data_IF_402296124735
#
_entry.id   IF_402296124735
#
_cell.length_a   1.000
_cell.length_b   1.000
_cell.length_c   1.000
_cell.angle_alpha   90.00
_cell.angle_beta   90.00
_cell.angle_gamma   90.00
#
_symmetry.space_group_name_H-M   'P 1'
#
loop_
_entity.id
_entity.type
_entity.pdbx_description
1 polymer ?
#
# COMPACT_ATOMS: atom_id res chain seq x y z
N UNK A 1 33.91 -34.75 11.52
CA UNK A 1 32.44 -33.52 11.95
C UNK A 1 31.68 -32.92 10.80
N UNK A 2 30.74 -33.63 10.09
CA UNK A 2 30.27 -32.83 9.41
C UNK A 2 29.48 -31.56 9.76
N UNK A 3 29.75 -30.02 9.63
CA UNK A 3 29.37 -29.09 10.23
C UNK A 3 28.24 -28.92 9.51
N UNK A 4 26.70 -29.04 10.69
CA UNK A 4 25.08 -28.99 10.24
C UNK A 4 25.21 -27.37 10.05
N UNK A 5 24.62 -27.15 8.17
CA UNK A 5 24.12 -26.12 7.99
C UNK A 5 23.20 -25.36 8.89
N UNK A 6 23.44 -24.09 9.36
CA UNK A 6 22.17 -23.53 9.85
C UNK A 6 20.64 -23.86 9.30
N UNK A 7 19.69 -24.05 10.31
CA UNK A 7 18.47 -24.35 9.47
C UNK A 7 17.82 -23.35 8.58
N UNK A 8 18.15 -22.34 8.16
CA UNK A 8 17.61 -21.40 7.57
C UNK A 8 18.19 -21.93 6.15
N UNK A 9 19.41 -22.35 6.10
CA UNK A 9 20.19 -22.45 4.80
C UNK A 9 19.98 -24.10 4.53
N UNK A 10 19.53 -24.75 5.23
CA UNK A 10 18.84 -25.97 5.09
C UNK A 10 17.39 -25.98 4.35
N UNK A 11 16.67 -25.02 4.56
CA UNK A 11 15.14 -25.09 4.31
C UNK A 11 15.87 -24.30 2.53
N UNK A 12 16.57 -23.05 2.61
CA UNK A 12 16.52 -23.02 1.40
C UNK A 12 17.39 -23.48 -0.05
N UNK A 13 17.99 -24.69 0.39
CA UNK A 13 18.35 -25.61 -0.28
C UNK A 13 17.66 -26.70 -0.46
N UNK A 14 16.58 -26.87 0.38
CA UNK A 14 15.59 -27.80 0.19
C UNK A 14 14.57 -27.32 -0.90
N UNK A 15 14.25 -25.99 -0.87
CA UNK A 15 13.59 -25.33 -2.35
C UNK A 15 14.25 -25.20 -3.68
N UNK A 16 14.37 -25.77 -4.62
CA UNK A 16 14.57 -24.99 -5.75
C UNK A 16 14.80 -23.78 -6.67
N UNK A 17 13.28 -23.49 -6.14
CA UNK A 17 12.88 -21.96 -6.72
C UNK A 17 13.51 -20.63 -5.37
N UNK A 18 13.85 -21.37 -4.30
CA UNK A 18 14.07 -20.14 -3.17
C UNK A 18 12.68 -19.09 -2.77
N UNK A 19 13.25 -18.71 -2.03
CA UNK A 19 12.45 -17.35 -1.36
C UNK A 19 12.18 -16.32 -2.89
N UNK A 20 10.54 -15.94 -2.95
CA UNK A 20 9.84 -14.83 -3.73
C UNK A 20 11.12 -13.84 -3.63
N UNK A 21 11.99 -13.11 -2.88
CA UNK A 21 13.13 -12.04 -2.74
C UNK A 21 13.96 -12.47 -3.34
N UNK A 22 14.57 -13.56 -3.26
CA UNK A 22 15.48 -14.48 -3.86
C UNK A 22 15.60 -14.45 -5.41
N UNK A 23 14.52 -14.43 -5.90
CA UNK A 23 14.49 -14.69 -7.36
C UNK A 23 14.49 -13.01 -8.28
N UNK A 24 16.01 -13.30 -9.03
CA UNK A 24 16.31 -12.53 -9.65
C UNK A 24 16.31 -12.89 -11.21
N UNK A 25 15.53 -11.43 -11.84
CA UNK A 25 15.37 -11.81 -13.52
C UNK A 25 15.92 -11.15 -14.24
N UNK A 26 16.08 -11.13 -15.27
CA UNK A 26 17.02 -9.98 -16.10
C UNK A 26 15.67 -9.26 -16.85
N UNK A 27 15.83 -7.66 -16.70
CA UNK A 27 14.95 -6.46 -16.96
C UNK A 27 13.83 -6.70 -15.69
N UNK A 28 13.90 -6.98 -14.49
CA UNK A 28 13.02 -7.20 -13.25
C UNK A 28 13.21 -5.54 -12.82
N UNK A 29 12.43 -5.31 -12.63
CA UNK A 29 11.96 -3.79 -11.77
C UNK A 29 11.63 -4.03 -10.09
N UNK A 30 12.21 -2.97 -9.33
CA UNK A 30 11.85 -3.30 -7.89
C UNK A 30 11.05 -1.78 -7.61
N UNK A 31 10.08 -2.39 -6.36
CA UNK A 31 8.79 -1.53 -6.28
C UNK A 31 9.22 -0.94 -4.62
N UNK A 32 9.07 0.39 -4.72
CA UNK A 32 8.76 0.49 -3.49
C UNK A 32 7.26 1.89 -3.40
N UNK A 33 6.79 1.57 -2.42
CA UNK A 33 5.38 1.97 -1.65
C UNK A 33 5.76 3.49 -1.24
N UNK A 34 5.05 4.54 -2.00
CA UNK A 34 5.00 5.63 -1.55
C UNK A 34 3.75 5.68 -0.16
N UNK A 35 3.91 6.75 1.34
CA UNK A 35 3.00 6.25 2.04
C UNK A 35 2.91 7.74 2.35
N UNK A 36 1.46 7.61 2.79
CA UNK A 36 0.52 8.90 3.38
C UNK A 36 1.42 9.60 4.75
N UNK A 37 1.78 10.86 4.48
CA UNK A 37 2.46 11.17 5.62
C UNK A 37 1.51 11.34 7.02
N UNK A 38 0.27 11.35 6.72
CA UNK A 38 -1.01 11.63 7.79
C UNK A 38 -1.89 10.92 7.51
N UNK A 39 -2.93 11.21 8.40
CA UNK A 39 -4.19 10.48 8.56
C UNK A 39 -4.86 11.27 8.45
N UNK A 40 -6.52 11.30 8.32
CA UNK A 40 -7.63 12.06 7.99
C UNK A 40 -7.16 13.41 7.24
N UNK A 41 -6.66 13.06 5.95
CA UNK A 41 -6.96 13.89 4.59
C UNK A 41 -6.55 13.05 3.43
N UNK A 42 -7.45 14.09 2.59
CA UNK A 42 -7.53 13.81 0.92
C UNK A 42 -6.24 14.00 0.72
N UNK A 43 -5.75 13.13 -0.21
CA UNK A 43 -4.46 13.49 -1.17
C UNK A 43 -5.19 14.12 -2.13
N UNK A 44 -3.95 15.27 -2.80
CA UNK A 44 -4.82 16.19 -3.86
C UNK A 44 -3.52 15.82 -4.59
N UNK A 45 -2.06 15.66 -4.53
CA UNK A 45 -1.75 15.67 -5.56
C UNK A 45 -0.26 14.78 -4.88
N UNK A 46 0.10 13.78 -6.01
CA UNK A 46 1.54 13.35 -5.49
C UNK A 46 2.98 13.48 -6.63
N UNK A 47 3.98 14.27 -6.54
CA UNK A 47 4.90 14.29 -7.26
C UNK A 47 5.85 14.07 -7.15
N UNK A 48 6.67 13.08 -8.10
CA UNK A 48 8.15 12.89 -7.67
C UNK A 48 9.07 13.55 -8.61
N UNK A 49 9.77 14.62 -8.09
CA UNK A 49 10.82 15.19 -9.36
C UNK A 49 11.68 14.25 -9.54
N UNK A 50 12.15 14.87 -10.56
CA UNK A 50 13.57 14.09 -11.59
C UNK A 50 13.06 12.62 -11.92
N UNK A 51 12.31 12.48 -12.14
CA UNK A 51 12.10 10.98 -11.94
C UNK A 51 12.52 10.47 -13.79
N UNK A 52 13.49 9.65 -13.60
CA UNK A 52 13.97 9.07 -15.00
C UNK A 52 13.66 8.24 -15.60
N UNK A 53 13.39 8.13 -16.84
CA UNK A 53 13.12 7.59 -18.21
C UNK A 53 12.77 5.90 -17.74
N UNK A 54 13.50 5.55 -16.86
CA UNK A 54 13.25 4.16 -16.92
C UNK A 54 12.36 3.56 -15.46
N UNK A 55 12.09 4.72 -15.02
CA UNK A 55 11.23 4.80 -13.96
C UNK A 55 9.81 4.70 -13.96
N UNK A 56 8.59 4.07 -13.31
CA UNK A 56 7.48 4.18 -13.17
C UNK A 56 6.93 4.62 -11.61
N UNK A 57 5.89 5.46 -12.11
CA UNK A 57 5.49 5.67 -10.66
C UNK A 57 3.93 5.34 -11.52
N UNK A 58 2.84 5.43 -10.23
CA UNK A 58 1.46 4.71 -10.05
C UNK A 58 1.14 5.16 -8.86
N UNK A 59 -0.36 5.41 -8.86
CA UNK A 59 -1.55 6.35 -8.01
C UNK A 59 -2.74 5.32 -7.93
N UNK A 60 -3.91 5.24 -7.33
CA UNK A 60 -4.71 4.82 -7.36
C UNK A 60 -5.48 5.26 -8.93
N UNK A 61 -5.22 6.46 -9.63
CA UNK A 61 -5.55 6.62 -10.50
C UNK A 61 -5.72 5.65 -11.93
N UNK A 62 -3.99 5.08 -11.93
CA UNK A 62 -3.80 4.30 -12.70
C UNK A 62 -4.28 2.87 -13.02
N UNK A 63 -4.86 2.85 -11.80
CA UNK A 63 -5.94 1.49 -11.81
C UNK A 63 -6.96 1.48 -12.46
N UNK A 64 -6.59 0.09 -13.75
CA UNK A 64 -7.85 -0.16 -14.66
C UNK A 64 -9.07 -0.41 -14.66
N UNK A 65 -9.22 -1.03 -13.11
CA UNK A 65 -10.14 -1.59 -12.76
C UNK A 65 -10.95 -1.55 -11.19
N UNK A 66 -11.37 -1.75 -10.80
CA UNK A 66 -11.87 -1.82 -8.93
C UNK A 66 -10.50 -1.10 -8.08
N UNK A 67 -10.42 -0.21 -7.59
CA UNK A 67 -9.64 0.28 -6.46
C UNK A 67 -9.69 -0.31 -5.38
N UNK A 68 -10.63 -1.38 -5.05
CA UNK A 68 -10.56 -1.99 -3.72
C UNK A 68 -10.41 -3.71 -3.90
N UNK A 69 -9.68 -3.91 -2.67
CA UNK A 69 -9.94 -5.20 -2.74
C UNK A 69 -10.62 -6.19 -2.06
N UNK A 70 -11.57 -6.87 -2.27
CA UNK A 70 -12.53 -7.88 -1.11
C UNK A 70 -11.67 -9.12 -0.33
N UNK A 71 -11.21 -9.12 1.11
CA UNK A 71 -10.91 -10.10 1.64
C UNK A 71 -11.41 -10.00 2.87
N UNK A 72 -12.29 -11.23 2.77
CA UNK A 72 -12.95 -11.82 4.01
C UNK A 72 -14.21 -10.66 4.51
N UNK A 73 -15.00 -10.58 3.27
CA UNK A 73 -16.36 -9.20 3.72
C UNK A 73 -15.44 -8.03 3.81
N UNK A 74 -13.84 -7.85 4.05
CA UNK A 74 -13.41 -6.81 4.27
C UNK A 74 -13.26 -5.86 3.05
N UNK A 75 -13.72 -4.83 2.50
CA UNK A 75 -12.93 -4.09 1.54
C UNK A 75 -11.76 -3.22 2.06
N UNK A 76 -10.74 -3.26 1.29
CA UNK A 76 -9.44 -2.45 1.26
C UNK A 76 -8.93 -1.94 0.14
N UNK A 77 -8.75 -0.79 0.19
CA UNK A 77 -8.07 0.32 -0.69
C UNK A 77 -6.69 -0.32 -1.00
N UNK A 78 -6.33 -0.57 -2.84
CA UNK A 78 -5.17 -1.09 -3.09
C UNK A 78 -4.31 0.17 -2.79
N UNK A 79 -4.53 1.42 -3.00
CA UNK A 79 -3.83 3.05 -2.83
C UNK A 79 -5.00 3.19 -2.34
N UNK A 80 -4.70 4.52 -1.17
CA UNK A 80 -5.60 5.39 -0.80
C UNK A 80 -5.72 6.27 -1.82
N UNK A 81 -6.51 7.23 -2.10
CA UNK A 81 -7.04 8.38 -3.11
C UNK A 81 -7.97 9.49 -2.49
N UNK A 82 -8.65 9.09 -1.57
CA UNK A 82 -9.58 9.83 -0.98
C UNK A 82 -9.29 10.23 0.59
N UNK A 83 -9.84 9.82 1.47
CA UNK A 83 -9.85 10.29 3.24
C UNK A 83 -8.55 9.12 3.26
N UNK A 84 -7.87 9.00 4.14
CA UNK A 84 -6.28 8.37 4.52
C UNK A 84 -6.88 7.96 5.95
N UNK A 85 -6.97 6.75 6.18
CA UNK A 85 -7.61 6.08 7.32
C UNK A 85 -6.36 6.19 8.24
N UNK A 86 -5.18 6.22 8.14
CA UNK A 86 -4.17 6.26 8.64
C UNK A 86 -2.51 6.71 8.17
N UNK A 87 -2.23 6.96 8.80
CA UNK A 87 -0.80 7.45 8.97
C UNK A 87 0.23 6.31 8.27
N UNK A 88 0.84 5.97 7.16
CA UNK A 88 1.88 5.27 6.71
C UNK A 88 0.79 4.60 5.56
N UNK A 89 -0.58 4.85 5.12
CA UNK A 89 -1.19 4.74 3.99
C UNK A 89 -0.69 4.20 2.64
N UNK A 90 -0.88 3.12 2.23
CA UNK A 90 0.09 3.44 0.98
C UNK A 90 -1.00 4.32 0.25
N UNK A 91 -0.16 5.51 -0.57
CA UNK A 91 -1.13 5.56 -1.48
C UNK A 91 -0.44 5.88 -3.34
N UNK A 92 0.52 5.36 -2.96
CA UNK A 92 1.43 5.37 -4.91
C UNK A 92 2.64 4.35 -4.63
N UNK A 93 3.26 3.77 -5.75
CA UNK A 93 4.23 2.96 -5.84
C UNK A 93 5.15 3.18 -7.01
N UNK A 94 6.54 3.51 -6.53
CA UNK A 94 7.03 3.80 -8.03
C UNK A 94 8.42 2.17 -7.95
N UNK A 95 8.49 1.91 -9.42
CA UNK A 95 8.94 1.04 -9.98
C UNK A 95 10.61 1.64 -10.44
N UNK A 96 11.68 0.70 -10.38
CA UNK A 96 12.70 1.40 -10.46
C UNK A 96 13.89 0.50 -10.99
N UNK A 97 15.31 0.01 -11.60
CA UNK A 97 15.63 -0.89 -12.09
C UNK A 97 16.48 -1.67 -10.72
N UNK A 98 16.47 -1.02 -9.80
CA UNK A 98 17.18 -1.30 -8.60
C UNK A 98 16.46 -0.69 -7.58
N UNK A 99 16.68 -1.51 -6.29
CA UNK A 99 15.66 -1.26 -4.95
C UNK A 99 16.46 0.17 -4.17
N UNK A 100 17.52 0.16 -3.96
CA UNK A 100 18.16 1.83 -3.68
C UNK A 100 17.32 2.85 -4.23
N UNK A 101 17.02 3.06 -5.65
CA UNK A 101 16.48 3.88 -6.58
C UNK A 101 15.37 3.85 -6.52
N UNK A 102 14.18 2.97 -6.28
CA UNK A 102 13.29 3.05 -6.37
C UNK A 102 12.71 3.38 -4.40
N UNK A 103 13.58 3.08 -3.39
CA UNK A 103 13.67 4.12 -2.27
C UNK A 103 14.12 5.28 -1.99
N UNK A 104 14.39 5.32 -2.78
CA UNK A 104 15.27 7.50 -2.87
C UNK A 104 14.11 7.78 -3.47
N UNK A 105 13.59 7.31 -4.59
CA UNK A 105 12.26 8.22 -5.55
C UNK A 105 11.10 7.94 -4.53
N UNK A 106 10.88 6.64 -3.99
CA UNK A 106 9.86 6.91 -3.00
C UNK A 106 9.95 8.12 -1.67
N UNK A 107 11.23 8.27 -1.62
CA UNK A 107 11.14 9.09 -0.21
C UNK A 107 11.36 10.74 -0.51
N UNK A 108 11.40 10.85 -2.17
CA UNK A 108 11.90 12.20 -2.78
C UNK A 108 10.28 12.24 -2.74
N UNK A 109 9.14 12.28 -2.64
CA UNK A 109 7.82 12.34 -3.04
C UNK A 109 7.18 12.91 -2.67
N UNK A 110 6.71 14.41 -3.20
CA UNK A 110 5.83 15.27 -2.71
C UNK A 110 4.69 15.05 -2.73
N UNK A 111 3.87 15.03 -1.75
CA UNK A 111 2.19 14.58 -1.22
C UNK A 111 1.94 16.21 -0.84
N UNK A 112 1.09 16.16 -1.80
CA UNK A 112 0.13 17.16 -1.29
C UNK A 112 -0.92 16.25 -0.65
N UNK A 113 -1.83 17.18 0.53
CA UNK A 113 -2.79 16.66 1.33
C UNK A 113 -3.43 18.02 1.61
N UNK A 114 -4.89 17.90 1.81
CA UNK A 114 -5.73 18.71 2.40
C UNK A 114 -6.15 17.86 3.84
N UNK A 115 -6.85 18.64 4.77
CA UNK A 115 -7.35 18.28 5.86
C UNK A 115 -9.36 17.92 5.60
N UNK A 116 -9.52 17.13 5.86
CA UNK A 116 -10.92 16.32 5.37
C UNK A 116 -11.48 16.98 7.04
N UNK A 117 -12.44 18.25 7.35
CA UNK A 117 -13.11 18.17 8.37
C UNK A 117 -14.00 17.10 9.27
N UNK A 118 -13.25 17.33 10.37
CA UNK A 118 -13.98 15.77 11.05
C UNK A 118 -15.46 15.69 11.43
N UNK A 119 -15.82 16.99 10.70
CA UNK A 119 -17.73 16.72 10.64
C UNK A 119 -18.25 16.00 9.98
N UNK A 120 -17.49 15.99 8.47
CA UNK A 120 -17.88 15.15 7.56
C UNK A 120 -17.76 13.82 7.88
N UNK A 121 -16.59 13.23 8.71
CA UNK A 121 -16.43 12.09 9.20
C UNK A 121 -17.38 11.47 10.20
N UNK A 122 -17.98 12.37 10.93
CA UNK A 122 -19.04 12.14 11.88
C UNK A 122 -20.31 12.15 11.32
N UNK A 123 -20.63 12.91 10.13
CA UNK A 123 -21.79 11.89 9.28
C UNK A 123 -22.20 11.50 9.09
N UNK A 124 -21.03 10.62 8.21
CA UNK A 124 -20.70 9.29 7.59
C UNK A 124 -20.67 8.08 8.75
N UNK A 125 -20.32 8.53 9.91
CA UNK A 125 -20.37 7.20 10.96
C UNK A 125 -21.25 7.21 11.74
N UNK A 126 -22.36 8.63 11.58
CA UNK A 126 -23.84 8.22 12.18
C UNK A 126 -25.00 7.96 11.29
N UNK A 127 -24.68 7.46 9.92
CA UNK A 127 -25.57 6.81 8.72
C UNK A 127 -25.43 5.33 9.03
N UNK A 128 -24.66 4.75 9.65
CA UNK A 128 -24.39 3.49 9.69
C UNK A 128 -24.42 3.08 10.92
N UNK A 129 -25.34 3.74 12.20
CA UNK A 129 -25.51 2.91 13.53
C UNK A 129 -26.98 2.69 12.97
N UNK A 130 -27.74 3.71 12.48
CA UNK A 130 -29.50 3.85 12.86
C UNK A 130 -30.15 2.38 11.92
N UNK A 131 -29.69 1.16 10.96
CA UNK A 131 -30.23 0.45 10.47
C UNK A 131 -29.84 -1.22 11.23
N UNK A 132 -29.86 -1.34 12.22
CA UNK A 132 -29.12 -2.47 12.89
C UNK A 132 -29.41 -2.09 14.34
N UNK A 133 -29.97 -1.66 15.27
CA UNK A 133 -30.91 -1.81 16.56
C UNK A 133 -32.38 -2.12 16.55
N UNK A 134 -32.89 -2.78 15.88
CA UNK A 134 -34.30 -2.82 16.29
C UNK A 134 -34.23 -4.63 15.86
N UNK A 135 -34.46 -6.18 16.91
CA UNK A 135 -35.00 -6.81 16.91
C UNK A 135 -34.20 -7.46 18.28
N UNK A 136 -35.10 -7.70 18.93
CA UNK A 136 -35.21 -9.62 19.80
C UNK A 136 -34.08 -9.19 21.40
N UNK A 137 -34.81 -8.67 22.38
CA UNK A 137 -35.01 -9.23 23.66
C UNK A 137 -36.48 -9.47 23.80
N UNK A 138 -36.42 -10.94 23.64
CA UNK A 138 -37.74 -11.29 24.49
C UNK A 138 -37.15 -11.41 25.72
N UNK A 139 -37.75 -11.33 26.58
CA UNK A 139 -38.07 -11.87 28.09
C UNK A 139 -38.64 -13.67 27.88
#
# INVERSE_FOLDING_TARGET
MKKKLPLDKQMRSLDANGFYSDCQRKDMLYAALIRSPVSTTKITNIEIPDLPEDCFFYTAEDIPGKKYLELNNVESKVFGFDNMAYSGEPIGIVLAPNEILARELANKAKVKSEIVSMESAAEQATIDLDENTTDDIVV
#
